data_IF_901369829853
#
_entry.id   IF_901369829853
#
_cell.length_a   1.000
_cell.length_b   1.000
_cell.length_c   1.000
_cell.angle_alpha   90.00
_cell.angle_beta   90.00
_cell.angle_gamma   90.00
#
_symmetry.space_group_name_H-M   'P 1'
#
loop_
_entity.id
_entity.type
_entity.pdbx_description
1 polymer ?
#
# COMPACT_ATOMS: atom_id res chain seq x y z
N UNK A 1 -16.62 -32.52 -25.37
CA UNK A 1 -16.42 -32.18 -24.41
C UNK A 1 -17.77 -31.73 -24.00
N UNK A 2 -18.45 -31.53 -22.94
CA UNK A 2 -19.69 -30.78 -22.47
C UNK A 2 -19.77 -29.07 -21.92
N UNK A 3 -20.61 -28.32 -22.32
CA UNK A 3 -20.67 -26.87 -22.50
C UNK A 3 -19.98 -27.08 -20.37
N UNK A 4 -20.32 -27.65 -19.78
CA UNK A 4 -20.29 -27.59 -18.16
C UNK A 4 -19.03 -27.56 -17.95
N UNK A 5 -17.94 -29.05 -18.25
CA UNK A 5 -16.65 -28.86 -18.17
C UNK A 5 -15.60 -27.79 -19.26
N UNK A 6 -15.88 -26.93 -20.12
CA UNK A 6 -15.39 -26.04 -20.83
C UNK A 6 -15.67 -24.97 -19.49
N UNK A 7 -17.26 -24.80 -19.23
CA UNK A 7 -17.24 -23.71 -18.05
C UNK A 7 -16.19 -23.79 -16.75
N UNK A 8 -16.20 -24.80 -16.30
CA UNK A 8 -15.19 -25.01 -15.26
C UNK A 8 -13.95 -24.84 -15.62
N UNK A 9 -13.09 -25.07 -16.48
CA UNK A 9 -11.70 -24.91 -16.79
C UNK A 9 -11.87 -23.57 -17.18
N UNK A 10 -12.41 -22.95 -17.72
CA UNK A 10 -12.21 -21.35 -18.03
C UNK A 10 -12.61 -20.71 -16.72
N UNK A 11 -13.15 -21.15 -15.95
CA UNK A 11 -13.07 -20.54 -14.21
C UNK A 11 -11.75 -20.64 -13.48
N UNK A 12 -11.24 -21.86 -13.37
CA UNK A 12 -10.08 -22.58 -12.64
C UNK A 12 -9.07 -21.71 -13.80
N UNK A 13 -9.13 -21.06 -14.45
CA UNK A 13 -8.19 -20.34 -15.35
C UNK A 13 -8.43 -19.00 -15.35
N UNK A 14 -9.37 -18.19 -14.79
CA UNK A 14 -9.52 -17.12 -15.12
C UNK A 14 -9.06 -17.25 -13.06
N UNK A 15 -9.35 -17.57 -12.39
CA UNK A 15 -9.75 -17.88 -10.66
C UNK A 15 -7.37 -18.31 -10.75
N UNK A 16 -6.68 -18.40 -11.37
CA UNK A 16 -5.22 -18.49 -11.37
C UNK A 16 -4.73 -17.54 -11.85
N UNK A 17 -5.34 -17.18 -13.25
CA UNK A 17 -5.13 -15.92 -13.61
C UNK A 17 -4.69 -14.74 -12.58
N UNK A 18 -6.11 -14.79 -11.75
CA UNK A 18 -6.33 -13.31 -11.05
C UNK A 18 -5.24 -13.42 -9.51
N UNK A 19 -4.81 -14.74 -9.08
CA UNK A 19 -3.97 -15.26 -8.10
C UNK A 19 -2.20 -14.54 -8.65
N UNK A 20 -1.69 -15.36 -9.62
CA UNK A 20 -0.65 -14.61 -10.48
C UNK A 20 -0.55 -13.29 -10.01
N UNK A 21 -1.45 -12.31 -10.80
CA UNK A 21 -1.53 -10.75 -11.12
C UNK A 21 -1.40 -10.66 -9.28
N UNK A 22 -1.81 -10.86 -8.89
CA UNK A 22 -2.31 -10.68 -7.09
C UNK A 22 -0.59 -10.63 -6.74
N UNK A 23 -0.14 -11.91 -6.80
CA UNK A 23 1.43 -12.41 -6.31
C UNK A 23 2.39 -11.22 -6.71
N UNK A 24 2.00 -10.65 -8.58
CA UNK A 24 3.08 -9.78 -8.97
C UNK A 24 3.09 -8.46 -8.32
N UNK A 25 2.08 -7.90 -7.80
CA UNK A 25 1.63 -6.84 -6.81
C UNK A 25 2.56 -6.83 -5.81
N UNK A 26 2.25 -7.53 -4.91
CA UNK A 26 2.13 -7.99 -3.64
C UNK A 26 4.36 -8.00 -3.57
N UNK A 27 4.65 -8.81 -4.60
CA UNK A 27 5.90 -9.31 -4.37
C UNK A 27 6.85 -7.69 -5.11
N UNK A 28 6.23 -7.32 -6.37
CA UNK A 28 6.88 -5.95 -7.03
C UNK A 28 6.78 -4.91 -5.63
N UNK A 29 5.75 -4.78 -5.25
CA UNK A 29 5.64 -3.89 -4.32
C UNK A 29 6.68 -4.02 -2.69
N UNK A 30 6.28 -5.55 -2.14
CA UNK A 30 7.42 -5.50 -1.17
C UNK A 30 8.70 -5.35 -1.61
N UNK A 31 9.03 -5.48 -3.02
CA UNK A 31 10.82 -5.75 -3.04
C UNK A 31 11.45 -4.29 -3.42
N UNK A 32 10.11 -3.19 -4.02
CA UNK A 32 10.44 -1.59 -3.88
C UNK A 32 10.46 -1.14 -2.81
N UNK A 33 9.87 -1.72 -1.84
CA UNK A 33 9.49 -1.10 -0.20
C UNK A 33 10.98 -1.37 -0.02
N UNK A 34 11.45 -3.00 0.49
CA UNK A 34 12.81 -3.24 0.96
C UNK A 34 13.67 -2.58 0.26
N UNK A 35 13.68 -2.29 -0.84
CA UNK A 35 15.09 -1.18 -1.60
C UNK A 35 14.98 0.20 -1.04
N UNK A 36 14.07 0.50 -1.12
CA UNK A 36 13.66 2.08 -0.23
C UNK A 36 14.50 1.74 0.93
N UNK A 37 14.05 1.10 1.57
CA UNK A 37 14.27 1.09 2.92
C UNK A 37 15.55 0.56 3.29
N UNK A 38 16.09 -0.07 2.23
CA UNK A 38 17.79 0.03 2.61
C UNK A 38 18.62 0.87 2.09
N UNK A 39 18.19 2.11 1.55
CA UNK A 39 18.58 3.15 1.07
C UNK A 39 18.01 4.44 2.10
N UNK A 40 17.64 4.16 2.98
CA UNK A 40 16.98 5.34 3.95
C UNK A 40 18.11 5.54 4.98
N UNK A 41 18.34 6.89 4.94
CA UNK A 41 19.37 7.17 6.26
C UNK A 41 18.99 7.57 7.26
N UNK A 42 17.37 7.89 7.65
CA UNK A 42 16.85 8.28 9.03
C UNK A 42 15.70 8.07 8.80
N UNK A 43 14.77 7.55 9.95
CA UNK A 43 13.14 8.06 9.99
C UNK A 43 12.45 9.74 10.39
N UNK A 44 12.83 10.19 9.05
CA UNK A 44 11.83 11.54 9.08
C UNK A 44 11.42 11.85 8.29
N UNK A 45 10.63 12.95 8.20
CA UNK A 45 9.72 13.53 6.55
C UNK A 45 10.67 14.26 5.97
N UNK A 46 11.69 14.45 5.80
CA UNK A 46 13.00 15.15 5.43
C UNK A 46 13.19 14.06 4.39
N UNK A 47 13.23 12.58 5.05
CA UNK A 47 14.37 11.65 3.98
C UNK A 47 13.22 10.85 3.26
N UNK A 48 11.72 11.02 3.28
CA UNK A 48 10.40 10.58 3.17
C UNK A 48 10.49 11.14 1.13
N UNK A 49 10.88 11.92 0.49
CA UNK A 49 11.34 12.12 -0.58
C UNK A 49 12.14 11.28 -1.33
N UNK A 50 13.10 11.38 -0.43
CA UNK A 50 14.34 10.24 -0.94
C UNK A 50 14.12 8.61 -1.21
N UNK A 51 13.67 8.50 -0.27
CA UNK A 51 12.69 7.00 0.13
C UNK A 51 11.51 6.58 -0.89
N UNK A 52 10.58 7.65 -1.18
CA UNK A 52 10.16 7.38 -2.32
C UNK A 52 10.52 7.54 -3.83
N UNK A 53 11.35 8.62 -3.91
CA UNK A 53 12.18 8.53 -5.23
C UNK A 53 12.33 6.51 -5.54
N UNK A 54 13.45 5.87 -4.50
CA UNK A 54 13.89 4.88 -4.72
C UNK A 54 12.92 3.88 -4.70
N UNK A 55 11.93 4.09 -4.28
CA UNK A 55 10.44 2.99 -4.47
C UNK A 55 10.15 3.42 -5.97
N UNK A 56 9.25 4.20 -6.13
CA UNK A 56 9.41 4.84 -7.48
C UNK A 56 10.25 4.35 -8.63
N UNK A 57 11.50 4.56 -8.44
CA UNK A 57 12.16 4.06 -9.04
C UNK A 57 12.12 2.44 -9.38
N UNK A 58 12.60 1.83 -8.13
CA UNK A 58 12.59 0.54 -8.40
C UNK A 58 11.40 -0.32 -8.78
N UNK A 59 10.24 0.46 -8.80
CA UNK A 59 9.05 -0.07 -9.76
C UNK A 59 9.18 -0.14 -10.74
N UNK A 60 9.57 1.33 -11.37
CA UNK A 60 9.86 1.18 -12.59
C UNK A 60 11.21 0.09 -13.26
N UNK A 61 11.71 -0.13 -13.06
CA UNK A 61 12.90 -0.56 -13.25
C UNK A 61 12.30 -2.38 -13.43
N UNK A 62 11.90 -2.79 -12.78
CA UNK A 62 10.81 -4.15 -12.42
C UNK A 62 9.41 -3.84 -13.14
N UNK A 63 9.17 -3.31 -13.90
CA UNK A 63 8.04 -3.33 -15.18
C UNK A 63 7.15 -2.38 -14.88
N UNK A 64 6.66 -1.60 -13.68
CA UNK A 64 5.76 -0.74 -13.39
C UNK A 64 6.22 0.63 -14.57
N UNK A 65 5.29 1.23 -15.16
CA UNK A 65 5.29 2.52 -15.91
C UNK A 65 4.29 3.07 -15.10
N UNK A 66 4.65 4.36 -14.59
CA UNK A 66 3.94 5.72 -13.56
C UNK A 66 3.14 5.96 -14.89
N UNK A 67 2.16 6.15 -14.16
CA UNK A 67 0.80 7.13 -15.49
C UNK A 67 0.99 8.40 -14.62
N UNK A 68 0.85 8.53 -13.19
CA UNK A 68 0.67 9.49 -12.88
C UNK A 68 1.45 9.68 -11.21
N UNK A 69 1.74 10.26 -10.46
CA UNK A 69 2.40 10.78 -9.42
C UNK A 69 2.22 12.63 -9.01
N UNK A 70 1.76 12.45 -7.85
CA UNK A 70 1.09 13.43 -6.85
C UNK A 70 1.93 13.56 -5.93
N UNK A 71 2.33 14.64 -5.54
CA UNK A 71 2.84 14.92 -4.41
C UNK A 71 2.89 16.38 -3.12
N UNK A 72 2.11 15.95 -1.85
CA UNK A 72 1.15 17.02 -1.55
C UNK A 72 1.64 17.02 -0.05
N UNK A 73 2.09 18.44 0.31
CA UNK A 73 2.15 18.56 1.70
C UNK A 73 1.35 19.37 2.62
N UNK A 74 0.41 18.87 3.74
CA UNK A 74 -0.40 19.92 4.69
C UNK A 74 0.28 19.90 6.16
N UNK A 75 0.33 20.96 6.75
CA UNK A 75 0.80 20.96 7.95
C UNK A 75 -0.50 21.37 8.95
N UNK A 76 -0.72 20.76 10.08
CA UNK A 76 -1.96 20.97 11.04
C UNK A 76 -1.56 21.95 11.80
N UNK A 77 -1.47 22.94 12.10
CA UNK A 77 -1.27 23.55 13.17
C UNK A 77 -2.46 23.80 14.45
N UNK A 78 -2.44 23.77 16.13
CA UNK A 78 -3.24 23.66 16.75
C UNK A 78 -5.09 23.43 16.81
N UNK A 79 -4.60 22.99 15.90
CA UNK A 79 -6.07 21.40 15.45
C UNK A 79 -6.01 20.43 16.39
N UNK A 80 -7.33 19.68 16.02
CA UNK A 80 -7.62 18.41 16.57
C UNK A 80 -8.25 17.14 15.49
N UNK A 81 -7.65 15.94 15.66
CA UNK A 81 -8.43 15.30 14.29
C UNK A 81 -7.99 14.09 14.31
N UNK A 82 -7.90 12.83 13.71
CA UNK A 82 -7.37 11.91 13.63
C UNK A 82 -6.82 11.19 12.32
N UNK A 83 -5.74 10.59 12.23
CA UNK A 83 -4.86 10.37 10.52
C UNK A 83 -6.27 9.58 10.05
N UNK A 84 -7.16 8.65 10.73
CA UNK A 84 -8.17 7.92 9.75
C UNK A 84 -9.17 8.79 9.27
N UNK A 85 -9.70 10.11 10.17
CA UNK A 85 -10.40 11.45 8.93
C UNK A 85 -9.71 11.91 8.22
N UNK A 86 -8.26 12.13 8.48
CA UNK A 86 -7.87 13.23 7.46
C UNK A 86 -7.63 12.32 6.10
N UNK A 87 -6.76 10.99 6.17
CA UNK A 87 -6.48 10.14 4.98
C UNK A 87 -8.21 10.39 4.32
N UNK A 88 -9.20 10.01 4.70
CA UNK A 88 -10.65 9.64 4.38
C UNK A 88 -11.00 11.40 3.72
N UNK A 89 -10.82 12.50 4.38
CA UNK A 89 -11.05 13.71 3.79
C UNK A 89 -9.97 14.22 2.73
N UNK A 90 -8.87 13.37 3.03
CA UNK A 90 -7.95 13.98 1.52
C UNK A 90 -8.37 13.26 0.37
N UNK A 91 -8.80 12.06 0.23
CA UNK A 91 -9.26 11.52 -0.23
C UNK A 91 -10.28 11.88 -1.01
N UNK A 92 -11.33 11.78 -0.08
CA UNK A 92 -12.58 12.52 -0.75
C UNK A 92 -12.88 13.74 -1.26
N UNK A 93 -11.32 14.78 -1.22
CA UNK A 93 -11.35 16.30 -1.84
C UNK A 93 -10.37 16.10 -3.03
N UNK A 94 -9.49 14.77 -2.92
CA UNK A 94 -8.62 14.52 -4.50
C UNK A 94 -9.70 14.41 -5.72
N UNK A 95 -9.42 15.46 -6.64
CA UNK A 95 -9.66 14.82 -7.86
C UNK A 95 -9.52 13.83 -9.14
N UNK A 96 -8.29 13.23 -8.66
CA UNK A 96 -8.01 12.10 -9.33
C UNK A 96 -8.46 10.75 -8.62
N UNK A 97 -8.79 11.08 -7.28
CA UNK A 97 -9.58 9.66 -6.73
C UNK A 97 -10.61 9.42 -7.12
N UNK A 98 -11.19 8.23 -7.62
CA UNK A 98 -12.58 8.04 -8.44
C UNK A 98 -13.14 7.37 -6.93
N UNK A 99 -14.46 7.75 -6.99
CA UNK A 99 -15.83 7.15 -6.37
C UNK A 99 -15.24 5.83 -5.84
N UNK A 100 -14.79 4.84 -6.81
CA UNK A 100 -14.90 3.48 -6.89
C UNK A 100 -13.74 3.39 -5.99
N UNK A 101 -12.47 4.09 -6.10
CA UNK A 101 -11.38 3.69 -4.99
C UNK A 101 -11.28 4.30 -4.04
N UNK A 102 -12.22 5.35 -3.61
CA UNK A 102 -12.69 5.89 -2.54
C UNK A 102 -13.45 4.83 -1.61
N UNK A 103 -14.44 4.20 -2.79
CA UNK A 103 -14.95 3.10 -1.30
C UNK A 103 -14.50 2.22 -0.91
N UNK A 104 -13.44 1.63 -2.15
CA UNK A 104 -12.50 0.59 -1.67
C UNK A 104 -11.72 0.78 -0.26
N UNK A 105 -10.93 2.24 -0.47
CA UNK A 105 -10.36 2.37 0.91
C UNK A 105 -10.93 2.85 2.20
N UNK A 106 -11.75 3.01 1.82
CA UNK A 106 -12.83 2.98 3.10
C UNK A 106 -13.64 2.21 3.71
N UNK A 107 -14.06 1.35 2.46
CA UNK A 107 -14.22 -0.41 2.99
C UNK A 107 -12.81 -0.84 3.53
N UNK A 108 -11.78 -0.79 3.48
CA UNK A 108 -10.80 -1.39 3.82
C UNK A 108 -10.12 -1.10 5.55
N UNK A 109 -10.34 0.56 5.49
CA UNK A 109 -10.01 1.10 6.56
C UNK A 109 -10.92 0.95 7.74
N UNK A 110 -12.43 0.82 7.39
CA UNK A 110 -13.65 0.21 8.54
C UNK A 110 -13.28 -1.11 8.57
N UNK A 111 -12.76 -2.15 7.60
CA UNK A 111 -12.72 -3.68 7.49
C UNK A 111 -11.43 -3.60 8.70
N UNK A 112 -10.36 -2.96 8.56
CA UNK A 112 -9.10 -2.94 9.48
C UNK A 112 -9.39 -2.21 10.90
N UNK A 113 -10.24 -1.25 11.21
CA UNK A 113 -11.11 -0.76 12.69
C UNK A 113 -11.87 -2.01 13.04
N UNK A 114 -12.29 -2.68 12.73
CA UNK A 114 -13.43 -3.99 12.95
C UNK A 114 -12.22 -5.05 13.59
N UNK A 115 -11.09 -5.20 13.48
CA UNK A 115 -10.38 -5.99 14.16
C UNK A 115 -9.57 -5.95 15.43
N UNK A 116 -10.52 -4.68 15.85
CA UNK A 116 -9.94 -4.23 17.33
C UNK A 116 -8.79 -4.14 17.56
N UNK A 117 -8.81 -2.99 18.71
CA UNK A 117 -7.40 -2.25 19.60
C UNK A 117 -6.72 -3.50 19.93
N UNK A 118 -5.51 -3.31 19.45
CA UNK A 118 -4.34 -4.46 19.82
C UNK A 118 -4.71 -5.45 19.11
N UNK A 119 -5.20 -6.15 18.25
CA UNK A 119 -5.41 -7.08 17.38
C UNK A 119 -4.20 -7.29 17.15
N UNK A 120 -3.88 -8.61 16.75
CA UNK A 120 -2.49 -9.05 16.12
C UNK A 120 -1.65 -7.92 14.55
N UNK A 121 -3.26 -8.02 13.51
CA UNK A 121 -3.03 -7.29 12.56
C UNK A 121 -2.74 -6.04 12.73
N UNK A 122 -3.19 -4.83 14.24
CA UNK A 122 -2.85 -3.76 14.37
C UNK A 122 -1.55 -3.26 14.66
N UNK A 123 -1.45 -4.49 15.95
CA UNK A 123 -0.07 -4.55 16.07
C UNK A 123 1.42 -4.50 15.12
N UNK A 124 0.92 -5.44 14.21
CA UNK A 124 1.87 -5.41 13.15
C UNK A 124 2.02 -4.15 12.05
N UNK A 125 1.18 -4.21 12.11
CA UNK A 125 1.06 -2.56 11.00
C UNK A 125 1.47 -1.36 12.13
N UNK A 126 1.01 -1.05 13.23
CA UNK A 126 2.06 -0.21 13.95
C UNK A 126 2.98 -0.31 13.83
N UNK A 127 4.01 -1.44 14.75
CA UNK A 127 5.31 -1.82 14.55
C UNK A 127 5.94 -1.63 13.06
N UNK A 128 4.95 -1.84 12.06
CA UNK A 128 6.18 -1.74 10.60
C UNK A 128 6.00 0.29 10.02
N UNK A 129 4.83 0.68 10.80
CA UNK A 129 4.72 1.92 10.56
C UNK A 129 5.05 3.23 11.24
N UNK A 130 5.08 2.92 12.47
CA UNK A 130 5.59 3.87 13.28
C UNK A 130 7.11 3.73 13.55
N UNK A 131 7.74 5.05 13.28
CA UNK A 131 9.03 5.21 13.59
C UNK A 131 10.06 4.85 14.93
N UNK A 132 10.85 4.10 15.74
CA UNK A 132 11.68 4.14 16.59
C UNK A 132 11.92 5.23 17.51
N UNK A 133 11.61 6.60 16.76
CA UNK A 133 11.14 8.02 17.42
C UNK A 133 10.05 8.06 17.98
N UNK A 134 8.75 7.72 17.38
CA UNK A 134 7.35 7.98 17.99
C UNK A 134 7.04 9.23 17.32
N UNK A 135 8.09 9.81 16.47
CA UNK A 135 7.59 11.11 16.67
C UNK A 135 7.26 11.11 15.01
N UNK A 136 7.71 10.21 14.26
CA UNK A 136 6.74 9.81 12.60
C UNK A 136 6.29 8.59 12.49
N UNK A 137 5.34 8.26 11.56
CA UNK A 137 4.89 6.97 10.96
C UNK A 137 4.82 7.28 9.55
N UNK A 138 4.67 6.61 8.53
CA UNK A 138 4.22 6.04 7.44
C UNK A 138 3.55 4.90 7.04
N UNK A 139 2.91 5.33 6.14
CA UNK A 139 1.93 3.62 5.93
C UNK A 139 1.75 4.23 4.23
N UNK A 140 1.29 3.09 3.74
CA UNK A 140 0.47 2.94 1.93
C UNK A 140 -0.64 2.14 1.91
N UNK A 141 -1.60 2.52 1.00
CA UNK A 141 -2.49 1.54 0.70
C UNK A 141 -2.60 1.52 -0.61
N UNK A 142 -2.46 0.17 -0.85
CA UNK A 142 -2.37 -0.03 -2.69
C UNK A 142 -3.97 -0.59 -3.41
N UNK A 143 -3.92 -0.42 -4.10
CA UNK A 143 -5.73 -0.38 -5.03
C UNK A 143 -5.35 -1.07 -6.26
N UNK A 144 -4.94 -2.47 -6.55
CA UNK A 144 -5.41 -3.23 -8.16
C UNK A 144 -6.17 -3.13 -8.71
N UNK A 145 -6.38 -2.87 -10.01
CA UNK A 145 -7.69 -3.45 -10.65
C UNK A 145 -7.20 -3.53 -11.74
N UNK A 146 -8.10 -3.82 -13.19
CA UNK A 146 -7.69 -4.83 -14.24
C UNK A 146 -8.60 -3.64 -15.34
N UNK A 147 -8.06 -3.04 -15.72
CA UNK A 147 -8.68 -2.09 -17.07
C UNK A 147 -9.62 -3.57 -18.02
N UNK A 148 -10.08 -2.35 -19.10
CA UNK A 148 -11.14 -2.89 -20.16
C UNK A 148 -10.18 -3.08 -20.77
N UNK A 149 -9.06 -3.33 -21.26
CA UNK A 149 -7.87 -3.62 -22.15
C UNK A 149 -7.28 -4.47 -21.60
N UNK A 150 -7.61 -5.27 -20.22
CA UNK A 150 -6.88 -5.98 -19.92
C UNK A 150 -5.76 -6.11 -18.69
N UNK A 151 -5.37 -4.61 -19.01
CA UNK A 151 -3.95 -4.21 -18.26
C UNK A 151 -4.25 -3.89 -16.67
N UNK A 152 -2.90 -4.50 -15.95
CA UNK A 152 -3.15 -4.30 -14.51
C UNK A 152 -2.78 -3.27 -14.03
N UNK A 153 -3.73 -2.31 -13.62
CA UNK A 153 -3.70 -0.74 -13.36
C UNK A 153 -3.29 -1.28 -11.25
N UNK A 154 -2.21 -0.40 -10.75
CA UNK A 154 -2.11 -0.13 -9.61
C UNK A 154 -2.39 1.22 -9.37
N UNK A 155 -2.91 1.50 -8.03
CA UNK A 155 -3.05 2.78 -7.77
C UNK A 155 -2.46 2.28 -6.38
N UNK A 156 -1.42 3.24 -5.78
CA UNK A 156 -0.76 3.14 -4.59
C UNK A 156 -1.10 4.60 -4.21
N UNK A 157 -1.52 4.60 -2.92
CA UNK A 157 -1.66 5.84 -1.77
C UNK A 157 -0.70 5.75 -0.85
N UNK A 158 -0.02 7.15 -0.58
CA UNK A 158 0.98 6.97 0.76
C UNK A 158 1.20 7.87 1.48
N UNK A 159 1.34 8.23 3.14
CA UNK A 159 0.89 8.79 4.08
C UNK A 159 2.42 8.52 4.75
N UNK A 160 2.90 9.86 4.63
CA UNK A 160 4.05 10.30 5.93
C UNK A 160 3.59 11.27 6.88
N UNK A 161 3.67 11.30 8.02
CA UNK A 161 3.77 11.98 8.55
C UNK A 161 4.42 12.36 9.97
N UNK A 162 4.92 13.56 10.66
CA UNK A 162 5.59 13.78 11.77
C UNK A 162 4.61 14.60 12.78
N UNK A 163 4.67 14.26 13.82
CA UNK A 163 3.84 15.13 15.11
C UNK A 163 5.22 15.60 16.41
N UNK A 164 4.93 16.60 16.78
CA UNK A 164 5.56 16.41 18.24
C UNK A 164 4.45 15.70 19.52
N UNK A 165 3.94 15.41 19.05
CA UNK A 165 3.28 13.80 20.29
C UNK A 165 3.79 12.77 19.49
N UNK A 166 3.61 12.35 20.74
CA UNK A 166 3.63 10.60 20.45
C UNK A 166 3.42 9.93 19.98
N UNK A 167 3.61 9.61 18.46
CA UNK A 167 2.39 8.23 17.83
C UNK A 167 2.45 7.35 18.95
N UNK A 168 0.82 6.65 18.83
CA UNK A 168 1.28 5.33 19.74
C UNK A 168 0.09 4.53 18.80
N UNK A 169 -0.31 4.87 17.70
CA UNK A 169 -1.26 4.09 16.80
C UNK A 169 -0.84 4.41 15.23
N UNK A 170 -0.66 4.16 13.85
CA UNK A 170 -0.55 4.92 12.83
C UNK A 170 -1.98 5.23 12.44
N UNK A 171 -2.54 4.74 11.78
CA UNK A 171 -4.20 4.91 11.90
C UNK A 171 -5.18 6.07 13.08
N UNK A 172 -4.76 5.01 14.10
CA UNK A 172 -6.00 5.63 14.76
C UNK A 172 -5.20 6.67 15.75
N UNK A 173 -3.99 7.25 15.18
CA UNK A 173 -3.56 8.58 16.04
C UNK A 173 -4.40 9.81 15.95
N UNK A 174 -4.78 10.06 17.21
CA UNK A 174 -5.18 11.47 17.70
C UNK A 174 -4.44 12.42 18.21
N UNK A 175 -4.66 13.45 17.31
CA UNK A 175 -3.95 15.04 17.79
C UNK A 175 -4.87 16.51 18.04
N UNK A 176 -4.33 16.79 19.82
CA UNK A 176 -5.19 18.13 20.00
C UNK A 176 -3.60 18.74 20.45
N UNK A 177 -4.04 20.21 20.15
CA UNK A 177 -3.14 21.19 20.35
C UNK A 177 -1.65 21.00 19.99
N UNK A 178 -1.53 20.09 18.75
CA UNK A 178 -0.15 19.93 18.43
C UNK A 178 -0.02 20.39 16.80
N UNK A 179 1.57 20.18 16.35
CA UNK A 179 1.73 20.18 15.17
C UNK A 179 1.51 18.80 14.28
N UNK A 180 1.30 19.06 13.17
CA UNK A 180 0.91 17.66 12.33
C UNK A 180 1.62 17.99 10.97
N UNK A 181 2.81 17.13 10.41
CA UNK A 181 3.07 17.64 8.96
C UNK A 181 2.10 16.22 8.05
N UNK A 182 1.92 16.66 7.31
CA UNK A 182 1.51 15.38 6.37
C UNK A 182 1.86 15.40 5.36
N UNK A 183 2.46 14.45 4.79
CA UNK A 183 3.08 14.61 2.81
C UNK A 183 1.93 13.43 1.98
N UNK A 184 1.43 13.97 1.43
CA UNK A 184 0.91 12.59 0.88
C UNK A 184 1.21 12.06 -0.57
N UNK A 185 1.30 11.31 -1.18
CA UNK A 185 1.59 10.80 -2.65
C UNK A 185 0.25 10.25 -3.58
N UNK A 186 -0.16 10.40 -4.34
CA UNK A 186 -0.90 9.57 -5.28
C UNK A 186 -0.46 9.02 -6.22
N UNK A 187 -0.17 7.76 -6.58
CA UNK A 187 0.80 7.36 -7.53
C UNK A 187 -0.12 6.16 -8.90
N UNK A 188 -0.41 6.43 -9.77
CA UNK A 188 -1.19 5.28 -10.57
C UNK A 188 -0.11 4.79 -11.50
N UNK A 189 -0.07 3.37 -11.61
CA UNK A 189 1.05 2.64 -12.32
C UNK A 189 0.02 1.31 -13.40
N UNK A 190 0.94 1.37 -14.64
CA UNK A 190 0.62 -0.11 -15.31
C UNK A 190 1.38 -0.72 -15.26
N UNK A 191 1.15 -2.16 -14.97
CA UNK A 191 2.35 -3.55 -15.32
C UNK A 191 2.90 -3.62 -16.75
N UNK A 192 3.64 -3.42 -17.06
CA UNK A 192 4.08 -4.27 -18.39
C UNK A 192 4.47 -5.72 -17.82
N UNK A 193 3.65 -6.26 -17.98
CA UNK A 193 3.55 -7.85 -18.26
C UNK A 193 4.60 -8.30 -18.20
N UNK A 194 5.32 -8.09 -19.76
CA UNK A 194 6.28 -8.80 -20.54
C UNK A 194 7.50 -8.39 -20.19
N UNK A 195 7.86 -7.40 -19.44
CA UNK A 195 9.17 -6.89 -18.45
C UNK A 195 9.15 -7.35 -17.67
N UNK A 196 7.86 -7.58 -16.77
CA UNK A 196 7.89 -8.18 -15.17
C UNK A 196 8.19 -9.53 -15.42
N UNK A 197 7.55 -10.40 -16.32
CA UNK A 197 8.06 -11.86 -16.62
C UNK A 197 9.60 -11.95 -15.96
N UNK A 198 10.26 -11.41 -17.24
CA UNK A 198 11.63 -11.36 -17.26
C UNK A 198 12.40 -11.43 -16.02
N UNK A 199 11.66 -10.42 -14.93
CA UNK A 199 11.84 -10.25 -13.25
C UNK A 199 11.33 -11.32 -12.16
N UNK A 200 10.47 -11.79 -12.64
CA UNK A 200 9.28 -12.38 -11.66
C UNK A 200 10.15 -13.21 -10.27
N UNK A 201 10.68 -14.26 -11.20
CA UNK A 201 11.88 -15.49 -10.57
C UNK A 201 12.17 -14.61 -9.56
N UNK A 202 13.37 -13.87 -10.21
CA UNK A 202 14.91 -13.15 -9.41
C UNK A 202 13.75 -12.56 -8.31
N UNK A 203 12.59 -11.79 -8.45
CA UNK A 203 12.11 -10.83 -7.16
C UNK A 203 12.08 -12.20 -6.60
N UNK A 204 10.50 -13.02 -6.55
CA UNK A 204 10.62 -13.89 -5.96
C UNK A 204 11.64 -14.50 -4.91
N UNK A 205 12.58 -15.24 -5.84
CA UNK A 205 13.79 -15.94 -5.08
C UNK A 205 14.60 -15.25 -3.89
N UNK A 206 14.68 -13.84 -4.38
CA UNK A 206 14.94 -13.22 -2.89
C UNK A 206 14.20 -12.79 -2.03
N UNK A 207 12.87 -12.68 -2.49
CA UNK A 207 12.24 -12.24 -1.36
C UNK A 207 12.36 -13.88 -0.27
N UNK A 208 11.77 -14.50 -1.02
CA UNK A 208 11.94 -16.14 -0.39
C UNK A 208 13.38 -16.23 0.21
N UNK A 209 14.51 -16.32 -0.37
CA UNK A 209 15.68 -16.56 0.44
C UNK A 209 15.79 -15.48 1.60
N UNK A 210 15.42 -14.22 1.95
CA UNK A 210 15.51 -13.30 2.41
C UNK A 210 14.07 -13.73 3.91
N UNK A 211 13.67 -14.88 3.84
CA UNK A 211 12.28 -14.75 4.67
C UNK A 211 11.31 -13.85 4.66
N UNK A 212 11.40 -13.18 3.42
CA UNK A 212 10.11 -12.10 3.62
C UNK A 212 8.93 -12.40 2.74
N UNK A 213 8.57 -13.26 2.05
CA UNK A 213 6.75 -13.56 1.88
C UNK A 213 6.15 -13.71 2.90
N UNK A 214 6.62 -14.23 4.23
CA UNK A 214 5.65 -14.71 5.24
C UNK A 214 5.72 -12.77 5.47
N UNK A 215 5.90 -12.13 5.18
CA UNK A 215 5.38 -10.71 5.62
C UNK A 215 3.88 -10.25 4.56
N UNK A 216 3.70 -11.16 3.89
CA UNK A 216 2.37 -10.98 2.69
C UNK A 216 1.54 -11.61 3.22
N UNK A 217 1.33 -12.47 4.30
CA UNK A 217 0.66 -13.77 4.24
C UNK A 217 -0.18 -13.67 5.32
N UNK A 218 -0.13 -12.77 6.26
CA UNK A 218 -1.04 -12.35 7.30
C UNK A 218 -2.35 -11.54 7.16
N UNK A 219 -1.47 -10.45 6.51
CA UNK A 219 -2.88 -9.54 6.06
C UNK A 219 -3.55 -10.12 4.85
N UNK A 220 -3.10 -10.48 3.69
CA UNK A 220 -3.94 -10.53 2.60
C UNK A 220 -5.12 -11.62 3.18
N UNK A 221 -4.62 -12.94 4.00
CA UNK A 221 -6.11 -13.70 4.35
C UNK A 221 -6.69 -13.14 4.54
N UNK A 222 -6.39 -12.02 6.02
CA UNK A 222 -8.17 -11.25 6.75
C UNK A 222 -8.91 -10.60 5.97
N UNK A 223 -8.31 -9.36 4.73
CA UNK A 223 -8.63 -8.67 4.13
C UNK A 223 -9.30 -8.96 3.17
N UNK A 224 -8.79 -9.89 2.07
CA UNK A 224 -8.76 -10.56 1.20
C UNK A 224 -10.57 -11.13 0.84
N UNK A 225 -11.03 -11.56 1.75
CA UNK A 225 -12.15 -12.42 2.16
C UNK A 225 -13.46 -10.76 2.38
N UNK A 226 -12.73 -9.76 2.37
CA UNK A 226 -13.94 -8.62 2.47
C UNK A 226 -13.81 -7.73 1.61
N UNK A 227 -12.98 -7.35 0.69
CA UNK A 227 -12.51 -6.91 -0.66
C UNK A 227 -11.60 -7.85 -1.49
N UNK A 228 -11.57 -8.54 -2.31
CA UNK A 228 -10.97 -8.72 -3.36
C UNK A 228 -10.13 -8.21 -4.24
N UNK A 229 -10.06 -6.73 -4.00
CA UNK A 229 -9.24 -5.66 -4.81
C UNK A 229 -8.41 -4.70 -4.42
N UNK A 230 -8.34 -5.14 -3.05
CA UNK A 230 -7.41 -4.36 -2.06
C UNK A 230 -6.30 -4.68 -0.84
N UNK A 231 -5.34 -4.50 -1.26
CA UNK A 231 -3.83 -4.84 -0.15
C UNK A 231 -3.58 -3.38 0.46
N UNK A 232 -3.39 -3.72 2.06
CA UNK A 232 -2.79 -3.42 2.86
C UNK A 232 -1.08 -3.60 2.54
N UNK A 233 -0.16 -2.89 1.93
CA UNK A 233 1.33 -2.77 2.10
C UNK A 233 1.57 -1.78 2.80
N UNK A 234 2.48 -3.26 4.17
CA UNK A 234 2.93 -2.62 5.36
C UNK A 234 4.57 -2.02 5.21
N UNK A 235 4.59 -0.73 4.86
CA UNK A 235 6.06 -0.29 4.95
C UNK A 235 6.83 -0.76 6.66
N UNK A 236 7.55 -1.61 6.51
CA UNK A 236 8.78 -2.34 7.51
C UNK A 236 9.38 -0.68 7.59
N UNK A 237 9.19 0.19 8.87
CA UNK A 237 9.96 1.06 9.57
C UNK A 237 11.35 0.08 9.57
#
# INVERSE_FOLDING_TARGET
MSSIQQSQIDDNAAVAARAIVWSDVLESTLFAQLAADKQRASDNVDNTLSWYKTYTDTLSAVGWRINNADFTQVTYNGTAGTINDTVLEQLANDPTVSKALYASVSRALLAFARTGSGSDAETVFDSASIASSSEFASFQLAVASVNEDGDLILTLLAWFYSSNQKIGSTLWFSWQNATLDIKTSTLTMTLNVDLYDQVRFSIHDKLDSANKLGLLVPLCKSLISSCPQLSLILNSA
#
